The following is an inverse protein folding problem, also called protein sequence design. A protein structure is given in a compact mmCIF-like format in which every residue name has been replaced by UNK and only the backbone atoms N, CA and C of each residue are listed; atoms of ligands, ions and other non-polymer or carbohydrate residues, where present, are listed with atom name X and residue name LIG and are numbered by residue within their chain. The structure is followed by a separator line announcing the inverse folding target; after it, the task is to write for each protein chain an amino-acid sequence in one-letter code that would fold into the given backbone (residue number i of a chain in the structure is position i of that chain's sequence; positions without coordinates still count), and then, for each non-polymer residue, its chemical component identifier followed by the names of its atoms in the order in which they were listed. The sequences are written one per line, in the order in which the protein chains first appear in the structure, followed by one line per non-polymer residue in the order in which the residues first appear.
data_IF_688350313030
#
_entry.id   IF_688350313030
#
_cell.length_a   1.000
_cell.length_b   1.000
_cell.length_c   1.000
_cell.angle_alpha   90.00
_cell.angle_beta   90.00
_cell.angle_gamma   90.00
#
_symmetry.space_group_name_H-M   'P 1'
#
loop_
_entity.id
_entity.type
_entity.pdbx_description
1 polymer ?
#
# COMPACT_ATOMS: atom_id res chain seq x y z
N UNK A 1 -26.49 -42.16 31.20
CA UNK A 1 -25.30 -41.46 31.75
C UNK A 1 -24.46 -41.53 30.75
N UNK A 2 -24.14 -42.93 30.39
CA UNK A 2 -22.55 -42.71 29.83
C UNK A 2 -22.66 -42.27 28.47
N UNK A 3 -23.54 -42.77 27.72
CA UNK A 3 -23.46 -42.21 26.06
C UNK A 3 -23.68 -40.69 26.08
N UNK A 4 -24.23 -39.97 27.15
CA UNK A 4 -24.68 -38.32 27.38
C UNK A 4 -22.88 -37.96 27.57
N UNK A 5 -22.00 -38.44 28.08
CA UNK A 5 -20.46 -38.16 28.82
C UNK A 5 -20.03 -38.31 27.53
N UNK A 6 -20.22 -39.36 26.71
CA UNK A 6 -19.38 -40.00 25.61
C UNK A 6 -19.25 -38.48 24.64
N UNK A 7 -20.47 -38.34 24.02
CA UNK A 7 -21.01 -36.99 23.25
C UNK A 7 -20.04 -35.55 23.59
N UNK A 8 -20.01 -35.29 25.36
CA UNK A 8 -19.35 -34.18 25.32
C UNK A 8 -18.12 -34.44 25.46
N UNK A 9 -17.60 -35.71 25.59
CA UNK A 9 -16.28 -35.70 25.11
C UNK A 9 -15.53 -35.21 24.04
N UNK A 10 -16.42 -35.90 22.78
CA UNK A 10 -16.21 -35.63 21.54
C UNK A 10 -16.41 -34.45 21.15
N UNK A 11 -16.90 -33.68 21.59
CA UNK A 11 -17.28 -32.43 21.53
C UNK A 11 -16.10 -31.97 21.75
N UNK A 12 -14.90 -31.70 22.73
CA UNK A 12 -14.38 -31.23 23.59
C UNK A 12 -12.87 -31.54 22.92
N UNK A 13 -13.19 -32.51 22.10
CA UNK A 13 -11.76 -32.85 21.10
C UNK A 13 -11.78 -32.19 19.44
N UNK A 14 -12.85 -32.02 19.19
CA UNK A 14 -12.97 -30.76 17.90
C UNK A 14 -12.69 -29.37 18.55
N UNK A 15 -12.79 -29.02 19.54
CA UNK A 15 -12.44 -27.46 19.74
C UNK A 15 -10.98 -27.17 19.62
N UNK A 16 -10.11 -28.56 20.21
CA UNK A 16 -8.98 -28.14 20.02
C UNK A 16 -8.08 -27.49 18.81
N UNK A 17 -8.53 -27.60 17.59
CA UNK A 17 -8.00 -27.50 16.06
C UNK A 17 -8.35 -26.04 15.93
N UNK A 18 -8.91 -24.93 16.62
CA UNK A 18 -9.32 -23.82 15.95
C UNK A 18 -8.30 -22.78 15.85
N UNK A 19 -6.90 -22.95 16.25
CA UNK A 19 -6.22 -22.47 16.15
C UNK A 19 -5.10 -22.32 14.97
N UNK A 20 -5.80 -22.49 13.79
CA UNK A 20 -5.23 -22.07 12.49
C UNK A 20 -4.36 -20.44 12.85
N UNK A 21 -4.08 -19.62 13.75
CA UNK A 21 -3.32 -18.58 14.07
C UNK A 21 -1.90 -19.20 12.80
N UNK A 22 -1.87 -18.48 11.99
CA UNK A 22 -0.82 -17.68 11.22
C UNK A 22 0.75 -19.08 11.21
N UNK A 23 1.06 -19.94 10.62
CA UNK A 23 2.50 -19.97 10.48
C UNK A 23 3.21 -19.09 10.05
N UNK A 24 4.38 -19.76 11.57
CA UNK A 24 5.86 -18.14 10.78
C UNK A 24 6.37 -18.43 9.31
N UNK A 25 6.05 -19.22 8.01
CA UNK A 25 6.21 -19.12 6.70
C UNK A 25 5.69 -18.03 6.19
N UNK A 26 3.93 -17.85 6.77
CA UNK A 26 3.02 -17.00 6.51
C UNK A 26 3.25 -15.12 7.07
N UNK A 27 4.05 -15.26 7.70
CA UNK A 27 4.33 -13.95 8.88
C UNK A 27 5.62 -13.82 8.06
N UNK A 28 6.58 -14.38 7.58
CA UNK A 28 7.51 -14.31 6.87
C UNK A 28 7.49 -13.60 5.37
N UNK A 29 6.49 -14.49 4.55
CA UNK A 29 5.85 -13.84 3.45
C UNK A 29 5.39 -12.69 3.74
N UNK A 30 4.28 -12.06 4.22
CA UNK A 30 3.85 -10.95 4.61
C UNK A 30 4.69 -9.97 4.52
N UNK A 31 5.58 -9.77 5.71
CA UNK A 31 6.55 -9.00 5.96
C UNK A 31 7.72 -8.80 4.90
N UNK A 32 7.15 -9.35 4.04
CA UNK A 32 8.56 -9.44 2.60
C UNK A 32 7.60 -8.40 1.34
N UNK A 33 6.59 -8.69 1.61
CA UNK A 33 5.43 -8.59 0.24
C UNK A 33 5.39 -6.76 1.12
N UNK A 34 5.02 -6.62 2.07
CA UNK A 34 4.71 -4.97 3.03
C UNK A 34 6.27 -4.65 2.54
N UNK A 35 7.34 -5.00 3.00
CA UNK A 35 8.52 -3.76 2.93
C UNK A 35 9.04 -4.25 1.37
N UNK A 36 8.98 -5.13 0.48
CA UNK A 36 8.95 -4.70 -1.03
C UNK A 36 8.10 -3.67 -1.35
N UNK A 37 6.63 -3.68 -0.87
CA UNK A 37 5.57 -2.96 -1.68
C UNK A 37 6.13 -0.96 -0.74
N UNK A 38 6.59 -1.32 0.31
CA UNK A 38 7.41 0.21 0.75
C UNK A 38 8.54 0.26 0.28
N UNK A 39 9.44 -0.26 -0.32
CA UNK A 39 10.32 0.12 -1.42
C UNK A 39 9.85 0.46 -2.51
N UNK A 40 9.04 0.22 -3.15
CA UNK A 40 9.10 0.36 -4.94
C UNK A 40 7.92 1.97 -4.44
N UNK A 41 7.18 2.59 -3.06
CA UNK A 41 6.65 3.65 -3.18
C UNK A 41 7.30 4.51 -2.61
N UNK A 42 8.55 4.30 -2.06
CA UNK A 42 9.66 5.44 -1.94
C UNK A 42 10.63 5.34 -3.24
N UNK A 43 11.09 4.67 -3.77
CA UNK A 43 11.83 4.32 -4.81
C UNK A 43 10.97 5.58 -6.07
N UNK A 44 9.18 5.28 -5.91
CA UNK A 44 8.60 6.48 -7.17
C UNK A 44 8.62 7.52 -6.39
N UNK A 45 8.70 8.14 -5.12
CA UNK A 45 8.48 9.55 -4.84
C UNK A 45 10.01 10.34 -4.58
N UNK A 46 11.14 9.26 -5.04
CA UNK A 46 12.31 9.54 -5.13
C UNK A 46 12.44 10.57 -6.76
N UNK A 47 11.98 9.48 -7.51
CA UNK A 47 12.07 9.31 -8.84
C UNK A 47 10.99 10.77 -9.30
N UNK A 48 10.27 10.81 -8.65
CA UNK A 48 8.93 11.42 -8.89
C UNK A 48 9.66 12.83 -8.38
N UNK A 49 9.82 13.53 -6.94
CA UNK A 49 10.93 14.52 -6.39
C UNK A 49 11.70 14.91 -7.63
N UNK A 50 12.71 14.27 -8.32
CA UNK A 50 13.29 14.61 -9.07
C UNK A 50 13.20 14.90 -10.54
N UNK A 51 12.03 14.09 -10.91
CA UNK A 51 11.29 14.84 -12.05
C UNK A 51 10.66 16.12 -11.77
N UNK A 52 10.05 16.81 -10.61
CA UNK A 52 9.33 17.70 -10.41
C UNK A 52 10.64 18.79 -10.41
N UNK A 53 11.61 18.89 -9.51
CA UNK A 53 12.64 19.30 -9.57
C UNK A 53 13.79 19.56 -11.19
N UNK A 54 13.57 18.87 -12.04
CA UNK A 54 13.97 19.14 -12.64
C UNK A 54 13.09 19.94 -13.65
N UNK A 55 11.71 19.84 -13.94
CA UNK A 55 11.24 20.99 -14.36
C UNK A 55 10.97 22.40 -13.86
N UNK A 56 11.01 22.44 -11.81
CA UNK A 56 11.08 23.67 -11.98
C UNK A 56 12.45 24.15 -12.22
N UNK A 57 13.87 23.43 -11.90
CA UNK A 57 14.77 24.27 -12.96
C UNK A 57 14.90 24.44 -14.21
N UNK A 58 14.29 23.94 -14.69
CA UNK A 58 14.25 24.51 -16.31
C UNK A 58 12.80 25.51 -16.28
N UNK A 59 12.26 25.64 -15.84
CA UNK A 59 11.06 26.43 -15.87
C UNK A 59 10.74 27.49 -14.90
N UNK A 60 11.92 28.16 -13.83
CA UNK A 60 11.92 28.83 -12.76
C UNK A 60 10.57 29.96 -13.14
N UNK A 61 10.16 30.95 -13.51
CA UNK A 61 8.79 31.54 -13.57
C UNK A 61 7.56 30.41 -12.98
N UNK A 62 7.78 29.42 -13.60
CA UNK A 62 6.38 28.30 -13.05
C UNK A 62 6.70 27.84 -12.18
N UNK A 63 7.77 27.68 -11.20
CA UNK A 63 8.02 26.86 -9.92
C UNK A 63 7.07 26.88 -9.13
N UNK A 64 6.29 27.85 -8.61
CA UNK A 64 5.65 27.97 -7.78
C UNK A 64 3.94 27.26 -8.16
N UNK A 65 3.97 27.58 -9.43
CA UNK A 65 3.02 26.33 -10.26
C UNK A 65 3.30 25.00 -10.27
N UNK A 66 4.77 24.41 -10.52
CA UNK A 66 4.67 23.28 -10.42
C UNK A 66 4.86 23.03 -8.97
N UNK A 67 5.36 23.64 -8.15
CA UNK A 67 5.17 23.07 -6.61
C UNK A 67 3.77 22.93 -5.99
N UNK A 68 2.94 23.89 -6.33
CA UNK A 68 1.48 23.77 -6.04
C UNK A 68 0.86 22.53 -6.63
N UNK A 69 0.85 22.14 -8.12
CA UNK A 69 0.89 20.96 -8.64
C UNK A 69 1.03 19.99 -7.98
N UNK A 70 2.46 19.51 -7.67
CA UNK A 70 2.69 18.51 -7.17
C UNK A 70 1.92 18.48 -5.44
N UNK A 71 1.84 19.08 -4.69
CA UNK A 71 0.73 19.50 -3.62
C UNK A 71 -0.46 19.19 -3.81
N UNK A 72 -1.03 19.37 -4.82
CA UNK A 72 -2.45 18.98 -5.38
C UNK A 72 -2.49 17.42 -5.50
N UNK A 73 -1.51 17.49 -6.52
CA UNK A 73 -2.33 15.81 -7.29
C UNK A 73 -1.63 14.66 -5.83
N UNK A 74 -0.75 14.68 -4.72
CA UNK A 74 -0.53 14.44 -3.66
C UNK A 74 -1.43 14.16 -2.85
N UNK A 75 -2.62 15.25 -2.60
CA UNK A 75 -3.44 15.06 -1.94
C UNK A 75 -4.57 13.74 -2.45
N UNK A 76 -4.49 13.83 -3.99
CA UNK A 76 -5.62 13.53 -5.11
C UNK A 76 -5.38 11.86 -4.89
N UNK A 77 -4.00 11.24 -5.00
CA UNK A 77 -3.69 10.14 -5.16
C UNK A 77 -3.42 9.88 -3.95
N UNK A 78 -3.81 10.32 -2.69
CA UNK A 78 -4.02 10.01 -1.10
C UNK A 78 -5.20 9.55 -1.11
N UNK A 79 -6.19 10.66 -1.57
CA UNK A 79 -7.94 10.36 -1.29
C UNK A 79 -8.04 9.11 -2.54
N UNK A 80 -7.75 9.07 -3.49
CA UNK A 80 -8.20 7.90 -4.54
C UNK A 80 -7.61 6.81 -3.91
N UNK A 81 -6.31 6.57 -3.65
CA UNK A 81 -5.64 5.28 -2.82
C UNK A 81 -6.51 4.38 -1.71
N UNK A 82 -7.04 5.83 -1.04
CA UNK A 82 -8.30 5.27 0.23
C UNK A 82 -9.58 4.98 -0.43
N UNK A 83 -9.80 5.61 -1.43
CA UNK A 83 -11.35 5.03 -1.77
C UNK A 83 -11.07 3.88 -2.84
N UNK A 84 -10.05 3.26 -4.04
CA UNK A 84 -9.62 2.42 -4.00
C UNK A 84 -9.04 1.16 -3.44
N UNK A 85 -8.79 1.36 -2.30
CA UNK A 85 -8.38 0.22 -1.44
C UNK A 85 -9.09 -0.31 -0.29
N UNK A 86 -10.56 0.44 0.14
CA UNK A 86 -11.10 0.65 1.02
C UNK A 86 -11.71 -0.96 1.56
N UNK A 87 -11.77 -1.65 0.37
CA UNK A 87 -12.12 -3.07 0.97
C UNK A 87 -10.91 -3.95 1.11
N UNK A 88 -9.88 -3.18 1.38
CA UNK A 88 -8.33 -3.79 1.81
C UNK A 88 -8.04 -3.70 3.66
N UNK A 89 -8.55 -2.46 4.08
CA UNK A 89 -8.75 -1.92 5.33
C UNK A 89 -8.90 -3.50 6.45
N UNK A 90 -7.82 -3.46 7.41
CA UNK A 90 -7.76 -3.95 8.13
C UNK A 90 -7.46 -5.94 7.95
N UNK A 91 -7.11 -5.50 6.78
CA UNK A 91 -6.70 -6.86 6.00
C UNK A 91 -4.94 -7.35 6.40
N UNK A 92 -4.62 -8.17 5.96
CA UNK A 92 -3.05 -8.21 5.71
C UNK A 92 -2.70 -7.81 4.47
N UNK A 93 -3.46 -7.92 3.50
CA UNK A 93 -3.19 -6.95 1.91
C UNK A 93 -2.93 -5.52 2.65
N UNK A 94 -3.63 -4.93 3.53
CA UNK A 94 -3.55 -3.25 3.40
C UNK A 94 -2.42 -2.62 3.55
N UNK A 95 -1.89 -2.54 3.85
CA UNK A 95 -0.23 -2.36 3.38
C UNK A 95 0.14 -2.06 2.08
N UNK A 96 0.06 -3.26 1.38
CA UNK A 96 0.81 -3.84 0.16
C UNK A 96 -0.32 -3.00 -0.79
N UNK A 97 -1.27 -3.35 -0.64
CA UNK A 97 -2.42 -2.58 -2.08
C UNK A 97 -2.79 -0.84 -1.51
N UNK A 98 -2.87 -0.64 -0.32
CA UNK A 98 -1.86 1.03 -0.70
C UNK A 98 -1.02 1.52 -0.83
N UNK A 99 0.41 0.76 -0.73
CA UNK A 99 1.54 1.08 -1.21
C UNK A 99 1.60 0.52 -2.45
N UNK A 100 0.92 -0.18 -3.32
CA UNK A 100 0.88 0.12 -4.97
C UNK A 100 -0.13 0.88 -5.49
N UNK A 101 -1.08 1.22 -4.86
CA UNK A 101 -2.17 2.23 -5.53
C UNK A 101 -1.04 3.57 -5.37
N UNK A 102 -0.71 3.55 -4.53
CA UNK A 102 0.59 5.01 -4.38
C UNK A 102 1.50 5.10 -4.99
N UNK A 103 2.09 4.07 -5.13
CA UNK A 103 3.12 3.80 -6.69
C UNK A 103 2.81 4.07 -7.54
N UNK A 104 1.51 3.70 -8.26
CA UNK A 104 1.29 3.45 -9.60
C UNK A 104 0.78 5.35 -9.72
N UNK A 105 0.26 6.25 -8.60
CA UNK A 105 -0.15 7.53 -8.50
C UNK A 105 1.12 8.24 -8.78
N UNK A 106 2.25 7.92 -8.06
CA UNK A 106 3.48 8.91 -8.42
C UNK A 106 4.03 8.65 -9.64
N UNK A 107 4.08 7.59 -10.23
CA UNK A 107 4.59 6.76 -11.60
C UNK A 107 3.91 7.74 -12.26
N UNK A 108 2.11 7.74 -12.56
CA UNK A 108 1.71 8.53 -13.48
C UNK A 108 2.09 9.87 -13.15
N UNK A 109 2.44 10.75 -12.27
CA UNK A 109 2.61 12.46 -11.87
C UNK A 109 4.31 11.89 -12.35
N UNK A 110 5.01 10.88 -11.94
CA UNK A 110 6.74 11.49 -12.40
C UNK A 110 6.70 11.45 -14.28
N UNK A 111 5.36 10.35 -15.09
CA UNK A 111 5.26 10.39 -16.10
C UNK A 111 4.91 12.07 -16.70
N UNK A 112 4.02 12.19 -16.50
CA UNK A 112 3.05 14.23 -16.45
C UNK A 112 4.45 14.79 -16.33
N UNK A 113 5.61 15.09 -15.27
CA UNK A 113 6.85 15.82 -15.37
C UNK A 113 7.74 15.39 -16.38
N UNK A 114 7.93 14.83 -16.66
CA UNK A 114 9.14 14.07 -17.67
C UNK A 114 8.05 14.62 -18.69
N UNK A 115 7.55 14.67 -19.34
CA UNK A 115 6.46 14.91 -20.43
C UNK A 115 6.72 16.30 -20.50
N UNK A 116 6.47 17.46 -19.82
CA UNK A 116 6.18 18.68 -19.50
C UNK A 116 7.85 19.36 -20.34
N UNK A 117 7.57 20.21 -21.30
CA UNK A 117 8.40 21.35 -22.15
C UNK A 117 9.52 21.84 -20.94
N UNK A 118 10.91 21.93 -21.17
CA UNK A 118 11.64 22.75 -20.41
C UNK A 118 11.33 24.48 -20.72
#
# INVERSE_FOLDING_TARGET
MKIKVLLICIFTFYSLNVFAAFNDAENKQLLEINSKSERLKEDAISLLTQAQQNQANDNPEKKHLIDSLRASWDITIEKRCLLETSESHGTDAEISEVNNCLTKGYKEETEYFKNMLP
#
